data_IF_592057563223
#
_entry.id   IF_592057563223
#
_cell.length_a   1.000
_cell.length_b   1.000
_cell.length_c   1.000
_cell.angle_alpha   90.00
_cell.angle_beta   90.00
_cell.angle_gamma   90.00
#
_symmetry.space_group_name_H-M   'P 1'
#
loop_
_entity.id
_entity.type
_entity.pdbx_description
1 polymer ?
#
# COMPACT_ATOMS: atom_id res chain seq x y z
N UNK A 1 29.99 13.08 -5.03
CA UNK A 1 30.75 12.50 -4.92
C UNK A 1 30.72 11.25 -5.94
N UNK A 2 31.77 11.00 -6.29
CA UNK A 2 31.85 9.69 -7.70
C UNK A 2 32.07 8.27 -6.45
N UNK A 3 31.32 8.16 -5.98
CA UNK A 3 31.03 6.64 -5.07
C UNK A 3 30.56 5.71 -5.90
N UNK A 4 31.39 4.81 -5.92
CA UNK A 4 30.48 3.35 -6.07
C UNK A 4 29.09 2.97 -5.64
N UNK A 5 28.32 2.62 -6.01
CA UNK A 5 27.05 1.91 -5.32
C UNK A 5 26.89 0.67 -5.71
N UNK A 6 26.70 -0.38 -5.05
CA UNK A 6 26.42 -1.73 -5.26
C UNK A 6 25.16 -2.19 -4.54
N UNK A 7 23.82 -2.33 -5.42
CA UNK A 7 22.91 -3.09 -4.94
C UNK A 7 22.70 -4.50 -4.62
N UNK A 8 23.06 -5.12 -3.90
CA UNK A 8 22.36 -6.51 -3.20
C UNK A 8 20.89 -6.56 -3.27
N UNK A 9 20.70 -6.92 -4.84
CA UNK A 9 18.91 -7.35 -5.33
C UNK A 9 18.53 -8.30 -4.19
N UNK A 10 17.52 -8.20 -4.12
CA UNK A 10 16.20 -9.19 -3.67
C UNK A 10 14.72 -9.54 -4.16
N UNK A 11 14.24 -10.34 -3.96
CA UNK A 11 12.81 -10.55 -4.70
C UNK A 11 11.98 -9.22 -3.45
N UNK A 12 11.05 -8.80 -4.77
CA UNK A 12 10.02 -7.86 -4.34
C UNK A 12 8.57 -8.88 -3.50
N UNK A 13 8.71 -8.32 -2.47
CA UNK A 13 7.73 -9.69 -1.76
C UNK A 13 6.45 -9.85 -2.21
N UNK A 14 5.79 -8.50 -2.98
CA UNK A 14 4.55 -8.92 -3.17
C UNK A 14 4.58 -8.76 -4.87
N UNK A 15 5.41 -9.77 -5.02
CA UNK A 15 5.14 -9.87 -6.91
C UNK A 15 6.10 -9.17 -7.29
N UNK A 16 7.42 -9.50 -8.39
CA UNK A 16 7.91 -8.36 -9.20
C UNK A 16 6.72 -7.90 -10.45
N UNK A 17 5.54 -8.03 -10.87
CA UNK A 17 5.15 -8.30 -12.06
C UNK A 17 3.54 -7.77 -11.98
N UNK A 18 3.04 -7.28 -10.55
CA UNK A 18 1.43 -6.60 -10.10
C UNK A 18 2.39 -5.08 -9.79
N UNK A 19 1.72 -4.14 -10.79
CA UNK A 19 1.54 -2.75 -10.62
C UNK A 19 -0.07 -2.12 -10.78
N UNK A 20 -0.18 -1.55 -9.19
CA UNK A 20 -1.45 -0.82 -8.86
C UNK A 20 -1.05 0.65 -8.34
N UNK A 21 -2.28 1.48 -8.33
CA UNK A 21 -2.39 2.68 -8.06
C UNK A 21 -1.74 3.69 -8.74
N UNK A 22 -1.92 5.18 -9.14
CA UNK A 22 -1.69 6.35 -9.64
C UNK A 22 0.16 6.01 -9.55
N UNK A 23 0.32 6.47 -11.05
CA UNK A 23 1.66 6.74 -11.46
C UNK A 23 1.80 8.35 -10.76
N UNK A 24 3.01 8.51 -10.00
CA UNK A 24 2.96 10.05 -8.70
C UNK A 24 3.53 10.92 -10.14
N UNK A 25 2.68 11.82 -10.07
CA UNK A 25 2.66 12.71 -10.50
C UNK A 25 3.87 14.19 -9.56
N UNK A 26 4.87 14.39 -10.67
CA UNK A 26 5.93 15.54 -10.12
C UNK A 26 5.61 16.62 -9.25
N UNK A 27 4.47 17.07 -9.86
CA UNK A 27 4.02 18.04 -8.99
C UNK A 27 3.92 17.99 -7.63
N UNK A 28 3.53 16.94 -6.88
CA UNK A 28 2.92 16.08 -5.91
C UNK A 28 4.37 15.42 -4.76
N UNK A 29 5.29 15.87 -5.60
CA UNK A 29 7.01 14.80 -4.81
C UNK A 29 6.66 15.49 -3.57
N UNK A 30 6.78 14.29 -2.67
CA UNK A 30 6.92 14.23 -0.81
C UNK A 30 7.74 13.56 -0.29
N UNK A 31 8.06 13.40 0.66
CA UNK A 31 9.21 12.38 1.30
C UNK A 31 8.41 10.60 0.77
N UNK A 32 7.50 10.66 1.02
CA UNK A 32 6.50 9.46 0.81
C UNK A 32 6.49 9.18 -0.47
N UNK A 33 6.69 9.72 -1.89
CA UNK A 33 6.36 9.77 -3.18
C UNK A 33 7.81 11.01 -3.83
N UNK A 34 9.08 10.17 -3.99
CA UNK A 34 10.21 10.89 -4.77
C UNK A 34 10.16 11.09 -6.33
N UNK A 35 9.69 10.02 -6.89
CA UNK A 35 9.66 9.60 -8.41
C UNK A 35 8.72 9.09 -9.09
N UNK A 36 8.29 9.12 -10.30
CA UNK A 36 7.18 8.76 -11.13
C UNK A 36 7.19 7.30 -11.14
N UNK A 37 6.92 6.70 -10.20
CA UNK A 37 6.42 5.21 -9.83
C UNK A 37 5.03 5.04 -9.43
N UNK A 38 4.35 3.64 -9.67
CA UNK A 38 3.12 3.59 -9.22
C UNK A 38 3.19 3.44 -7.40
N UNK A 39 2.02 3.33 -6.90
CA UNK A 39 2.11 2.71 -5.32
C UNK A 39 2.73 1.37 -5.52
N UNK A 40 2.21 0.89 -5.91
CA UNK A 40 2.72 -0.73 -5.83
C UNK A 40 3.61 -0.94 -7.29
N UNK A 41 4.77 -1.13 -7.47
CA UNK A 41 5.35 -0.58 -9.09
C UNK A 41 5.89 -1.84 -9.82
N UNK A 42 6.01 -3.03 -8.74
CA UNK A 42 6.34 -4.30 -9.60
C UNK A 42 7.66 -4.38 -10.30
N UNK A 43 8.74 -3.64 -9.29
CA UNK A 43 10.31 -4.05 -9.85
C UNK A 43 10.56 -4.63 -8.30
N UNK A 44 12.09 -5.51 -8.54
CA UNK A 44 13.03 -5.39 -6.96
C UNK A 44 13.84 -4.20 -7.28
N UNK A 45 14.47 -4.23 -5.95
CA UNK A 45 14.86 -2.89 -5.46
C UNK A 45 16.31 -2.69 -6.57
N UNK A 46 17.30 -3.87 -6.65
CA UNK A 46 18.25 -3.53 -8.20
C UNK A 46 17.28 -2.93 -9.14
N UNK A 47 16.39 -3.43 -9.84
CA UNK A 47 15.73 -2.60 -11.25
C UNK A 47 15.05 -1.49 -10.90
N UNK A 48 14.56 -1.39 -9.63
CA UNK A 48 14.07 0.15 -9.59
C UNK A 48 15.38 1.05 -9.31
N UNK A 49 16.40 0.66 -9.00
CA UNK A 49 17.85 1.33 -8.69
C UNK A 49 18.21 1.72 -10.34
N UNK A 50 18.41 0.46 -11.09
CA UNK A 50 18.70 1.11 -12.42
C UNK A 50 18.02 1.87 -13.36
N UNK A 51 16.68 1.81 -12.81
CA UNK A 51 15.88 2.69 -13.37
C UNK A 51 15.62 4.09 -13.03
N UNK A 52 16.45 4.59 -11.93
CA UNK A 52 16.33 5.36 -11.33
C UNK A 52 17.53 6.18 -11.83
N UNK A 53 18.90 5.64 -11.69
CA UNK A 53 19.75 6.01 -12.54
C UNK A 53 19.57 6.23 -14.33
N UNK A 54 18.93 5.29 -15.12
CA UNK A 54 19.08 5.16 -16.62
C UNK A 54 18.14 6.01 -16.75
N UNK A 55 16.87 6.76 -16.27
CA UNK A 55 15.50 7.56 -16.45
C UNK A 55 16.75 8.86 -15.95
N UNK A 56 17.88 9.04 -15.50
CA UNK A 56 18.43 10.26 -15.13
C UNK A 56 17.53 11.28 -13.85
N UNK A 57 16.62 10.30 -12.78
CA UNK A 57 15.84 11.09 -11.95
C UNK A 57 16.99 11.37 -10.67
N UNK A 58 17.97 10.30 -10.60
CA UNK A 58 19.18 11.01 -9.53
C UNK A 58 19.99 11.90 -10.18
N UNK A 59 20.19 13.31 -9.91
CA UNK A 59 21.18 14.23 -10.56
C UNK A 59 22.73 13.94 -9.62
N UNK A 60 23.75 13.68 -11.16
CA UNK A 60 24.91 13.11 -10.90
C UNK A 60 25.01 11.79 -10.17
N UNK A 61 23.83 11.12 -11.14
CA UNK A 61 24.24 9.62 -11.29
C UNK A 61 25.32 8.98 -10.71
N UNK A 62 25.21 7.95 -9.64
CA UNK A 62 26.27 7.37 -9.49
C UNK A 62 26.45 6.39 -10.32
N UNK A 63 28.32 5.43 -10.41
CA UNK A 63 28.35 4.19 -10.57
C UNK A 63 27.71 3.09 -10.37
N UNK A 64 26.55 3.00 -10.84
CA UNK A 64 25.61 1.51 -9.86
C UNK A 64 26.12 0.49 -10.68
N UNK A 65 26.37 -0.45 -10.11
CA UNK A 65 26.33 -2.24 -9.80
C UNK A 65 24.99 -3.09 -9.38
N UNK A 66 24.67 -3.36 -9.82
CA UNK A 66 23.53 -4.45 -9.59
C UNK A 66 24.24 -5.98 -9.59
N UNK A 67 23.81 -6.52 -8.28
CA UNK A 67 23.88 -7.97 -7.80
C UNK A 67 22.90 -8.75 -8.05
N UNK A 68 22.42 -9.50 -9.41
CA UNK A 68 21.04 -9.91 -9.75
C UNK A 68 20.92 -10.83 -8.69
N UNK A 69 19.83 -11.25 -8.36
CA UNK A 69 19.42 -12.85 -7.61
C UNK A 69 19.49 -13.70 -8.69
N UNK A 70 19.88 -15.12 -8.00
CA UNK A 70 19.49 -16.58 -8.51
C UNK A 70 18.58 -17.06 -8.56
N UNK A 71 17.89 -17.58 -9.31
CA UNK A 71 17.03 -18.36 -9.28
C UNK A 71 15.14 -17.66 -8.56
N UNK A 72 15.53 -16.61 -8.75
CA UNK A 72 14.08 -16.02 -8.41
C UNK A 72 12.99 -15.65 -9.85
N UNK A 73 12.18 -15.91 -9.78
CA UNK A 73 10.83 -15.51 -10.80
C UNK A 73 10.16 -14.63 -10.31
N UNK A 74 10.00 -13.18 -11.00
CA UNK A 74 9.20 -12.25 -10.88
C UNK A 74 7.59 -12.38 -10.09
N UNK A 75 7.24 -13.79 -10.79
CA UNK A 75 5.58 -14.23 -10.53
C UNK A 75 5.73 -14.87 -9.26
N UNK A 76 6.89 -15.15 -8.57
CA UNK A 76 6.62 -15.61 -7.21
C UNK A 76 6.24 -14.72 -6.01
N UNK A 77 5.84 -15.24 -5.04
CA UNK A 77 5.44 -14.29 -3.78
C UNK A 77 6.78 -14.91 -3.12
N UNK A 78 6.85 -13.77 -1.91
CA UNK A 78 8.15 -14.28 -1.12
C UNK A 78 8.40 -15.58 -0.27
N UNK A 79 7.00 -16.04 0.17
CA UNK A 79 7.13 -17.48 0.70
C UNK A 79 7.54 -18.12 -0.41
N UNK A 80 7.20 -18.31 -1.68
CA UNK A 80 7.97 -18.93 -2.19
C UNK A 80 9.16 -19.45 -3.07
N UNK A 81 9.92 -18.14 -2.15
CA UNK A 81 11.42 -18.16 -2.64
C UNK A 81 12.40 -19.03 -1.78
N UNK A 82 11.68 -19.44 -0.74
CA UNK A 82 12.17 -19.89 0.52
C UNK A 82 12.94 -19.20 1.46
N UNK A 83 13.04 -17.68 1.22
CA UNK A 83 13.70 -17.12 2.10
C UNK A 83 13.27 -16.57 3.54
N UNK A 84 13.61 -16.51 4.64
CA UNK A 84 12.90 -16.14 5.83
C UNK A 84 12.83 -14.83 5.72
N UNK A 85 11.10 -14.33 5.87
CA UNK A 85 10.73 -13.16 6.45
C UNK A 85 11.68 -12.28 7.23
N UNK A 86 11.52 -11.33 6.68
CA UNK A 86 12.83 -10.14 7.65
C UNK A 86 11.89 -8.81 7.12
N UNK A 87 11.50 -8.55 8.43
CA UNK A 87 10.11 -7.32 8.73
C UNK A 87 11.10 -6.14 7.89
N UNK A 88 10.63 -5.35 7.46
CA UNK A 88 10.64 -4.46 6.54
C UNK A 88 10.41 -2.96 8.01
N UNK A 89 9.32 -3.70 8.46
CA UNK A 89 8.92 -2.44 9.55
C UNK A 89 8.70 -3.14 10.73
N UNK A 90 8.86 -2.68 11.46
CA UNK A 90 7.63 -3.40 13.42
C UNK A 90 6.69 -3.83 12.46
N UNK A 91 5.36 -2.44 11.86
CA UNK A 91 4.13 -2.67 11.66
C UNK A 91 3.87 -3.55 10.20
N UNK A 92 4.73 -4.43 9.57
CA UNK A 92 4.87 -4.84 8.75
C UNK A 92 5.39 -6.53 9.00
N UNK A 93 5.08 -7.52 9.97
CA UNK A 93 5.49 -8.30 10.45
C UNK A 93 5.49 -9.32 9.60
N UNK A 94 4.66 -9.48 8.61
CA UNK A 94 4.27 -10.86 7.61
C UNK A 94 3.79 -9.95 6.19
N UNK A 95 3.67 -11.25 5.10
CA UNK A 95 3.75 -11.49 3.77
C UNK A 95 2.30 -10.65 3.77
N UNK A 96 1.27 -10.76 4.32
CA UNK A 96 0.38 -10.38 4.39
C UNK A 96 -0.12 -9.15 4.56
N UNK A 97 0.84 -8.52 5.76
CA UNK A 97 0.64 -7.11 6.11
C UNK A 97 1.15 -6.25 4.74
N UNK A 98 1.98 -7.00 4.04
CA UNK A 98 2.80 -6.26 2.76
C UNK A 98 2.39 -5.86 2.15
N UNK A 99 1.39 -7.06 1.42
CA UNK A 99 0.52 -7.11 0.49
C UNK A 99 -0.62 -6.40 0.86
N UNK A 100 -1.39 -6.09 2.03
CA UNK A 100 -2.37 -5.21 2.49
C UNK A 100 -1.84 -3.61 2.16
N UNK A 101 -0.83 -3.72 2.57
CA UNK A 101 -0.64 -1.72 2.88
C UNK A 101 -0.66 -1.32 2.12
N UNK A 102 -0.04 -1.34 0.71
CA UNK A 102 -0.29 -0.59 -0.45
C UNK A 102 -1.25 0.07 -0.41
N UNK A 103 -2.52 -0.47 0.17
CA UNK A 103 -4.10 0.51 0.31
C UNK A 103 -4.50 0.54 1.35
N UNK A 104 -4.36 0.20 2.55
CA UNK A 104 -4.37 0.38 3.24
C UNK A 104 -3.64 1.81 4.50
N UNK A 105 -2.76 2.14 3.77
CA UNK A 105 -1.59 3.02 3.88
C UNK A 105 -2.06 4.26 3.80
N UNK A 106 -3.12 4.35 3.36
CA UNK A 106 -3.97 5.21 2.55
C UNK A 106 -4.58 6.02 3.73
N UNK A 107 -5.48 5.21 4.72
CA UNK A 107 -6.26 5.33 5.48
C UNK A 107 -5.35 6.12 6.95
N UNK A 108 -4.14 6.41 6.63
CA UNK A 108 -3.37 7.23 7.42
C UNK A 108 -3.63 8.80 7.04
N UNK A 109 -3.74 9.08 5.95
CA UNK A 109 -5.12 10.11 5.99
C UNK A 109 -6.32 10.65 6.14
N UNK A 110 -6.43 9.96 6.91
CA UNK A 110 -8.14 9.99 7.53
C UNK A 110 -7.96 9.96 8.97
N UNK A 111 -9.28 10.09 9.64
CA UNK A 111 -9.37 9.72 11.10
C UNK A 111 -9.67 8.09 11.31
N UNK A 112 -9.26 7.31 10.20
CA UNK A 112 -9.45 6.19 11.12
C UNK A 112 -8.09 5.64 11.64
N UNK A 113 -8.78 4.54 12.90
CA UNK A 113 -6.96 4.24 13.42
C UNK A 113 -7.03 2.99 12.46
N UNK A 114 -5.93 2.99 12.03
CA UNK A 114 -5.62 1.38 10.61
C UNK A 114 -4.69 0.21 11.31
N UNK A 115 -5.26 0.10 12.36
CA UNK A 115 -4.58 -1.28 13.50
C UNK A 115 -3.55 -0.52 13.99
N UNK A 116 -2.30 0.05 13.60
CA UNK A 116 -1.20 0.52 14.81
C UNK A 116 -1.95 0.42 16.05
N UNK A 117 -0.85 0.37 17.04
CA UNK A 117 -1.10 -0.30 18.29
C UNK A 117 -1.91 -1.33 18.11
N UNK A 118 -1.91 -2.33 17.58
CA UNK A 118 -2.52 -3.85 17.66
C UNK A 118 -1.50 -4.78 17.08
N UNK A 119 -1.99 -6.06 17.56
CA UNK A 119 -0.94 -6.75 17.24
C UNK A 119 -1.30 -7.46 15.69
N UNK A 120 -2.16 -6.51 14.97
CA UNK A 120 -2.06 -6.65 13.55
C UNK A 120 -2.46 -5.43 12.97
N UNK A 121 -1.79 -4.51 12.43
CA UNK A 121 -1.59 -3.39 12.09
C UNK A 121 -1.62 -3.49 10.56
N UNK A 122 -2.67 -2.38 10.27
CA UNK A 122 -2.79 -2.54 8.68
C UNK A 122 -4.29 -3.46 8.41
N UNK A 123 -3.94 -4.86 9.06
CA UNK A 123 -4.80 -6.16 8.85
C UNK A 123 -6.17 -5.97 9.15
N UNK A 124 -6.18 -4.50 10.12
CA UNK A 124 -7.78 -3.83 10.65
C UNK A 124 -7.51 -2.68 10.61
N UNK A 125 -9.20 -1.83 10.55
CA UNK A 125 -9.46 -0.57 10.81
C UNK A 125 -10.56 -0.06 11.40
N UNK A 126 -10.42 1.22 12.29
CA UNK A 126 -11.77 0.88 12.77
C UNK A 126 -11.72 2.52 13.58
N UNK A 127 -12.99 2.78 13.91
CA UNK A 127 -13.15 3.95 14.84
C UNK A 127 -14.16 3.64 15.63
N UNK A 128 -14.20 4.65 17.04
CA UNK A 128 -14.80 4.26 17.97
C UNK A 128 -16.88 4.39 17.52
N UNK A 129 -16.94 5.00 16.56
CA UNK A 129 -18.45 5.31 15.92
C UNK A 129 -18.80 4.66 14.53
N UNK A 130 -17.86 3.46 14.13
CA UNK A 130 -18.25 2.55 13.23
C UNK A 130 -19.32 1.46 14.40
N UNK A 131 -20.67 1.17 13.19
CA UNK A 131 -21.04 0.25 12.88
C UNK A 131 -20.38 -1.13 12.27
N UNK A 132 -19.70 -1.78 12.75
CA UNK A 132 -18.89 -3.27 12.32
C UNK A 132 -19.49 -4.09 11.70
N UNK A 133 -20.73 -4.55 12.39
CA UNK A 133 -21.75 -5.43 11.29
C UNK A 133 -22.03 -5.09 10.10
N UNK A 134 -22.50 -3.81 10.58
CA UNK A 134 -22.75 -3.04 8.92
C UNK A 134 -21.92 -2.71 7.84
N UNK A 135 -20.84 -2.31 8.35
CA UNK A 135 -19.55 -2.01 7.42
C UNK A 135 -19.35 -3.17 6.72
N UNK A 136 -19.14 -4.23 7.64
CA UNK A 136 -18.92 -5.28 6.93
C UNK A 136 -19.54 -5.98 6.08
N UNK A 137 -20.88 -6.28 6.27
CA UNK A 137 -21.95 -6.58 5.46
C UNK A 137 -21.85 -5.85 3.85
N UNK A 138 -22.04 -4.33 4.21
CA UNK A 138 -21.90 -3.13 3.35
C UNK A 138 -20.41 -3.82 2.15
N UNK A 139 -19.12 -3.76 2.76
CA UNK A 139 -18.13 -3.92 2.28
C UNK A 139 -18.00 -5.40 1.09
N UNK A 140 -18.62 -6.50 2.02
CA UNK A 140 -18.78 -8.13 1.39
C UNK A 140 -20.02 -7.99 0.13
N UNK A 141 -20.47 -7.40 0.40
CA UNK A 141 -21.95 -6.89 -1.01
C UNK A 141 -21.17 -6.57 -2.38
N UNK A 142 -20.00 -5.84 -2.05
CA UNK A 142 -19.47 -5.49 -3.12
C UNK A 142 -18.75 -6.63 -4.15
N UNK A 143 -18.41 -7.42 -3.33
CA UNK A 143 -17.64 -8.41 -3.51
C UNK A 143 -16.09 -8.48 -4.41
N UNK A 144 -15.49 -7.79 -3.56
CA UNK A 144 -14.24 -7.22 -4.07
C UNK A 144 -13.34 -8.37 -4.04
N UNK A 145 -12.51 -8.92 -5.27
CA UNK A 145 -12.07 -10.05 -5.64
C UNK A 145 -11.01 -10.30 -4.33
N UNK A 146 -10.45 -11.58 -3.96
CA UNK A 146 -9.46 -11.99 -3.27
C UNK A 146 -9.67 -11.50 -1.79
N UNK A 147 -11.23 -10.89 -1.13
CA UNK A 147 -10.89 -10.79 -0.10
C UNK A 147 -12.26 -10.53 1.13
N UNK A 148 -12.26 -11.11 2.10
CA UNK A 148 -12.97 -10.98 2.89
C UNK A 148 -13.35 -9.85 4.41
N UNK A 149 -14.12 -9.61 4.71
CA UNK A 149 -14.14 -8.12 5.80
C UNK A 149 -14.76 -8.66 6.76
N UNK A 150 -14.29 -8.97 7.78
CA UNK A 150 -14.85 -9.34 8.83
C UNK A 150 -15.24 -8.35 10.22
N UNK A 151 -16.35 -8.20 11.15
CA UNK A 151 -16.18 -7.32 12.22
C UNK A 151 -15.80 -7.80 13.38
N UNK A 152 -14.89 -6.79 13.68
CA UNK A 152 -14.26 -7.28 14.98
C UNK A 152 -14.48 -5.34 15.57
N UNK A 153 -13.67 -5.92 17.21
CA UNK A 153 -13.82 -4.69 18.48
C UNK A 153 -12.20 -4.94 18.89
N UNK A 154 -11.38 -3.75 18.99
CA UNK A 154 -10.23 -3.66 19.54
C UNK A 154 -10.16 -2.38 20.11
N UNK A 155 -8.85 -2.64 21.02
CA UNK A 155 -8.23 -0.95 21.35
C UNK A 155 -6.65 -1.10 21.52
N UNK A 156 -6.58 0.17 20.24
CA UNK A 156 -5.45 0.41 20.66
C UNK A 156 -4.51 1.10 21.23
N UNK A 157 -3.54 1.07 21.61
CA UNK A 157 -2.45 0.94 22.67
C UNK A 157 -1.31 1.43 22.46
N UNK A 158 -0.35 1.86 22.91
CA UNK A 158 1.27 1.68 22.85
C UNK A 158 1.87 0.21 22.54
N UNK A 159 2.59 0.44 21.86
CA UNK A 159 3.68 -0.40 21.74
C UNK A 159 4.80 -0.49 21.36
N UNK A 160 6.00 -0.81 21.95
CA UNK A 160 7.28 0.56 21.86
C UNK A 160 7.57 -0.28 20.48
N UNK A 161 8.41 0.18 19.96
CA UNK A 161 9.15 0.72 18.96
C UNK A 161 7.98 0.52 17.51
N UNK A 162 6.87 0.00 17.63
CA UNK A 162 6.22 -0.14 16.72
C UNK A 162 5.34 1.40 16.32
N UNK A 163 4.08 1.68 17.62
CA UNK A 163 3.78 2.67 17.59
C UNK A 163 3.26 3.42 18.97
N UNK A 164 3.93 4.65 18.74
CA UNK A 164 2.88 5.13 19.97
C UNK A 164 2.05 6.58 19.81
N UNK A 165 1.26 6.49 20.80
CA UNK A 165 0.14 7.16 20.42
C UNK A 165 -0.88 7.20 19.42
N UNK A 166 -1.26 5.86 18.89
CA UNK A 166 -1.83 5.19 17.80
C UNK A 166 -3.56 6.40 18.10
N UNK A 167 -3.84 6.48 16.70
CA UNK A 167 -5.53 7.33 16.54
C UNK A 167 -6.49 6.52 17.33
N UNK A 168 -7.13 6.84 17.82
CA UNK A 168 -8.15 6.18 19.44
C UNK A 168 -7.58 5.55 20.52
N UNK A 169 -6.11 5.83 20.68
CA UNK A 169 -5.49 5.26 21.99
C UNK A 169 -6.38 5.23 23.07
N UNK A 170 -6.21 3.62 24.04
CA UNK A 170 -7.22 3.44 24.69
C UNK A 170 -8.66 3.59 24.53
N UNK A 171 -9.31 3.85 23.28
CA UNK A 171 -10.63 3.75 23.48
C UNK A 171 -11.03 2.72 22.32
N UNK A 172 -12.22 2.01 22.74
CA UNK A 172 -12.72 0.62 22.22
C UNK A 172 -13.07 1.21 20.59
N UNK A 173 -12.67 0.66 19.20
CA UNK A 173 -12.71 0.80 17.80
C UNK A 173 -13.47 -0.36 18.09
N UNK A 174 -14.77 -0.24 17.01
CA UNK A 174 -15.34 -1.15 16.00
C UNK A 174 -14.85 -0.83 15.03
N UNK A 175 -14.99 -1.86 14.24
CA UNK A 175 -14.24 -2.02 12.62
C UNK A 175 -14.06 -3.34 11.99
N UNK A 176 -13.40 -3.22 10.97
CA UNK A 176 -13.03 -4.25 10.19
C UNK A 176 -11.78 -4.96 10.34
N UNK A 177 -11.60 -6.83 10.13
CA UNK A 177 -10.41 -7.15 9.90
C UNK A 177 -10.35 -7.58 8.64
N UNK A 178 -9.18 -7.54 7.82
CA UNK A 178 -9.07 -7.88 6.42
C UNK A 178 -8.71 -9.48 6.15
N UNK A 179 -9.16 -10.18 5.95
CA UNK A 179 -9.13 -10.95 5.50
C UNK A 179 -8.08 -12.18 3.80
N UNK A 180 -7.67 -11.75 3.77
CA UNK A 180 -7.36 -12.50 2.13
C UNK A 180 -7.73 -13.72 2.21
N UNK A 181 -8.61 -13.96 1.12
CA UNK A 181 -8.49 -15.48 0.95
C UNK A 181 -8.00 -15.83 -0.97
N UNK A 182 -7.89 -15.14 -1.46
CA UNK A 182 -7.33 -15.12 -2.94
C UNK A 182 -5.85 -14.15 -2.74
N UNK A 183 -4.51 -14.33 -2.33
CA UNK A 183 -3.80 -13.31 -2.88
C UNK A 183 -3.86 -13.04 -4.37
N UNK A 184 -4.04 -14.27 -5.21
CA UNK A 184 -3.41 -13.94 -6.98
C UNK A 184 -4.10 -12.87 -7.13
N UNK A 185 -5.45 -12.80 -6.79
CA UNK A 185 -6.60 -12.21 -7.57
C UNK A 185 -6.58 -10.30 -6.74
N UNK A 186 -6.21 -10.63 -5.55
CA UNK A 186 -6.52 -9.31 -4.43
C UNK A 186 -5.73 -7.99 -5.35
N UNK A 187 -6.51 -6.86 -5.04
CA UNK A 187 -5.92 -5.92 -5.70
C UNK A 187 -5.67 -4.79 -4.77
N UNK A 188 -4.56 -4.28 -3.85
CA UNK A 188 -4.38 -3.84 -2.79
C UNK A 188 -4.89 -2.13 -2.85
N UNK A 189 -4.26 -2.13 -3.98
CA UNK A 189 -4.86 -0.10 -3.62
C UNK A 189 -6.29 -0.40 -4.28
N UNK A 190 -6.45 -0.87 -4.91
CA UNK A 190 -8.40 -0.92 -5.94
C UNK A 190 -9.55 -1.17 -4.26
N UNK A 191 -8.44 -1.84 -3.33
CA UNK A 191 -9.42 -2.47 -2.34
C UNK A 191 -9.55 -0.98 -1.23
N UNK A 192 -7.94 -0.49 -0.82
CA UNK A 192 -7.85 0.61 0.02
C UNK A 192 -8.70 1.54 -0.49
N UNK A 193 -8.56 1.86 -1.70
CA UNK A 193 -9.55 3.07 -2.15
C UNK A 193 -11.04 3.32 -1.93
N UNK A 194 -11.57 1.41 -2.26
CA UNK A 194 -13.13 1.49 -2.45
C UNK A 194 -13.66 1.02 -0.49
N UNK A 195 -12.74 1.15 0.27
CA UNK A 195 -12.77 1.44 1.91
C UNK A 195 -13.08 2.58 1.90
N UNK A 196 -12.15 3.46 1.10
CA UNK A 196 -12.52 5.21 1.71
C UNK A 196 -13.35 5.51 1.10
N UNK A 197 -13.86 5.05 0.05
CA UNK A 197 -15.40 5.55 -0.52
C UNK A 197 -16.42 5.55 0.28
N UNK A 198 -16.55 4.04 0.54
CA UNK A 198 -17.74 3.21 1.49
C UNK A 198 -17.75 3.88 2.92
N UNK A 199 -16.42 4.52 3.44
CA UNK A 199 -16.70 5.20 4.65
C UNK A 199 -17.17 6.37 4.78
N UNK A 200 -16.74 7.03 3.44
CA UNK A 200 -16.86 8.29 3.50
C UNK A 200 -18.33 8.44 3.19
N UNK A 201 -19.53 7.45 2.45
CA UNK A 201 -20.83 7.46 2.01
C UNK A 201 -21.43 6.97 2.77
N UNK A 202 -20.68 5.94 4.31
CA UNK A 202 -21.77 5.50 4.78
C UNK A 202 -21.74 5.99 6.40
N UNK A 203 -20.79 7.52 6.36
CA UNK A 203 -20.46 8.18 7.69
C UNK A 203 -19.99 9.39 7.35
N UNK A 204 -20.92 9.97 6.60
CA UNK A 204 -20.63 11.47 6.00
C UNK A 204 -20.05 12.91 7.06
N UNK A 205 -21.04 12.75 8.09
CA UNK A 205 -20.59 13.58 9.29
C UNK A 205 -19.49 13.24 9.94
N UNK A 206 -18.85 11.90 10.19
CA UNK A 206 -17.83 11.91 10.93
C UNK A 206 -16.78 11.17 10.59
N UNK A 207 -16.78 10.65 9.26
CA UNK A 207 -15.44 10.05 8.42
C UNK A 207 -15.04 11.55 7.71
N UNK A 208 -13.35 11.77 8.32
CA UNK A 208 -12.84 13.06 7.40
C UNK A 208 -11.21 12.55 6.83
N UNK A 209 -11.02 12.64 5.36
CA UNK A 209 -10.01 12.99 5.15
C UNK A 209 -8.92 13.86 5.16
N UNK A 210 -7.56 13.94 5.18
CA UNK A 210 -6.65 14.85 5.19
C UNK A 210 -6.44 14.89 3.82
N UNK A 211 -6.84 15.72 2.98
CA UNK A 211 -6.67 16.05 1.46
C UNK A 211 -5.50 16.04 1.20
N UNK A 212 -4.31 16.89 2.03
CA UNK A 212 -3.39 17.08 1.51
C UNK A 212 -2.11 16.14 2.22
N UNK A 213 -2.38 14.94 2.70
CA UNK A 213 -2.15 13.90 3.32
C UNK A 213 -2.39 12.65 2.29
N UNK A 214 -3.69 12.78 1.91
CA UNK A 214 -3.92 11.69 0.49
C UNK A 214 -3.11 11.96 -0.38
N UNK A 215 -3.59 13.38 -0.88
CA UNK A 215 -2.66 13.70 -2.24
C UNK A 215 -1.14 13.34 -1.83
N UNK A 216 -1.04 13.54 -0.95
CA UNK A 216 1.15 13.37 -1.00
C UNK A 216 1.13 12.00 -1.18
N UNK A 217 0.00 11.27 -0.19
CA UNK A 217 -0.01 9.36 -0.42
C UNK A 217 -0.38 8.82 -1.87
N UNK A 218 -1.56 9.48 -2.23
CA UNK A 218 -1.56 9.08 -4.05
C UNK A 218 -0.90 9.40 -4.96
N UNK A 219 0.07 10.58 -4.71
CA UNK A 219 0.93 11.20 -5.94
C UNK A 219 -0.18 11.71 -7.02
N UNK A 220 -1.77 11.98 -6.70
CA UNK A 220 -1.52 12.59 -7.70
C UNK A 220 -3.15 13.58 -6.96
N UNK A 221 -3.81 14.62 -7.78
CA UNK A 221 -4.90 15.23 -7.06
C UNK A 221 -6.30 14.85 -7.59
N UNK A 222 -6.42 13.58 -7.38
CA UNK A 222 -7.17 13.16 -7.78
C UNK A 222 -8.85 12.55 -7.09
N UNK A 223 -8.89 13.23 -6.05
CA UNK A 223 -9.81 13.20 -5.05
C UNK A 223 -11.10 12.86 -5.18
N UNK A 224 -11.52 13.31 -6.52
CA UNK A 224 -13.16 13.20 -6.70
C UNK A 224 -13.12 11.31 -6.72
N UNK A 225 -12.53 11.15 -6.96
CA UNK A 225 -12.37 8.85 -7.22
C UNK A 225 -13.06 8.78 -6.32
N UNK A 226 -13.32 9.22 -4.82
CA UNK A 226 -13.88 8.79 -3.95
C UNK A 226 -15.73 9.04 -3.97
N UNK A 227 -15.95 9.91 -4.89
CA UNK A 227 -17.27 9.73 -5.10
C UNK A 227 -17.93 9.05 -5.88
N UNK A 228 -16.90 8.32 -6.97
CA UNK A 228 -17.09 6.87 -7.43
C UNK A 228 -17.26 5.19 -6.67
N UNK A 229 -18.17 4.71 -6.85
CA UNK A 229 -18.45 3.21 -6.56
C UNK A 229 -18.88 2.15 -7.12
N UNK A 230 -18.43 1.07 -7.73
CA UNK A 230 -17.10 0.19 -6.97
C UNK A 230 -16.05 1.61 -7.91
N UNK A 231 -15.21 1.77 -7.23
CA UNK A 231 -14.28 2.33 -7.81
C UNK A 231 -12.80 1.60 -8.41
N UNK A 232 -12.68 2.02 -9.90
CA UNK A 232 -12.01 0.91 -10.96
C UNK A 232 -10.65 1.50 -11.45
N UNK A 233 -9.17 1.27 -10.63
CA UNK A 233 -8.11 1.94 -11.20
C UNK A 233 -7.85 1.55 -12.60
N UNK A 234 -8.38 0.70 -13.42
CA UNK A 234 -7.94 0.72 -14.22
C UNK A 234 -8.61 1.36 -15.69
N UNK A 235 -9.66 1.53 -15.29
CA UNK A 235 -10.62 3.09 -16.01
C UNK A 235 -9.71 4.26 -15.68
N UNK A 236 -9.62 4.66 -14.16
CA UNK A 236 -8.91 5.79 -14.05
C UNK A 236 -7.50 6.17 -14.32
N UNK A 237 -6.41 5.36 -13.77
CA UNK A 237 -5.24 5.52 -14.08
C UNK A 237 -4.77 4.30 -14.84
N UNK A 238 -3.90 4.63 -16.20
CA UNK A 238 -3.21 4.29 -17.13
C UNK A 238 -1.72 4.59 -16.29
N UNK A 239 -1.04 2.66 -16.64
CA UNK A 239 0.21 2.62 -16.37
C UNK A 239 0.66 2.40 -17.45
N UNK A 240 0.77 2.59 -18.81
CA UNK A 240 1.26 1.72 -19.99
C UNK A 240 2.52 2.39 -20.31
N UNK A 241 2.89 3.78 -19.87
CA UNK A 241 4.18 4.18 -20.08
C UNK A 241 5.42 3.74 -19.29
N UNK A 242 5.11 3.48 -18.05
CA UNK A 242 5.45 2.99 -16.82
C UNK A 242 5.85 1.41 -16.93
N UNK A 243 4.84 1.00 -17.38
CA UNK A 243 5.33 -0.63 -17.54
C UNK A 243 5.97 -0.83 -18.82
N UNK A 244 6.02 0.09 -20.07
CA UNK A 244 6.99 -0.01 -21.33
C UNK A 244 8.14 0.65 -20.93
N UNK A 245 8.30 1.66 -19.93
CA UNK A 245 9.61 1.98 -19.62
C UNK A 245 10.69 1.31 -18.51
N UNK A 246 9.76 0.74 -17.94
CA UNK A 246 9.99 -0.61 -16.89
C UNK A 246 10.93 -1.64 -17.12
N UNK A 247 10.48 -2.55 -18.33
CA UNK A 247 10.97 -3.32 -19.30
C UNK A 247 12.35 -3.41 -19.56
N UNK A 248 12.58 -2.20 -19.94
CA UNK A 248 14.21 -1.55 -19.93
C UNK A 248 15.23 -2.05 -18.87
N UNK A 249 14.96 -2.40 -17.82
CA UNK A 249 15.57 -2.30 -16.55
C UNK A 249 15.61 -3.87 -15.93
N UNK A 250 14.81 -4.61 -16.19
CA UNK A 250 14.26 -6.12 -16.12
C UNK A 250 15.12 -7.18 -16.07
#
# INVERSE_FOLDING_TARGET
AKIKIIVLDRPNPIKGNLIEGPLLNMDYQSFVGNYPIPIRYGLSIGELAKMMVGEKWIKGAPKLSVIKMKNWNRNQWYDETGLAWIKPSPNIPDLNTALIYPGMCLLEATNINEGRGTDKPFKRFGAPWIDNARLSNRLNKIKMPGVEFKPVTYIPTDIDGMAINPTFKNKICKGIEIKIIDRDIYQSVQIGLNIISILRDEYPNKFVINDKRMISLLGVDELNIFNEMPIDLKTIFSNINFIETSKKYI
#
